data_IF_241250860351
#
_entry.id   IF_241250860351
#
_cell.length_a   1.000
_cell.length_b   1.000
_cell.length_c   1.000
_cell.angle_alpha   90.00
_cell.angle_beta   90.00
_cell.angle_gamma   90.00
#
_symmetry.space_group_name_H-M   'P 1'
#
loop_
_entity.id
_entity.type
_entity.pdbx_description
1 polymer ?
#
# COMPACT_ATOMS: atom_id res chain seq x y z
N UNK A 1 -5.81 -9.91 -8.08
CA UNK A 1 -5.75 -9.40 -6.83
C UNK A 1 -5.77 -7.80 -7.28
N UNK A 2 -6.70 -6.77 -6.56
CA UNK A 2 -7.46 -5.81 -6.72
C UNK A 2 -6.57 -4.43 -6.61
N UNK A 3 -5.59 -3.56 -7.12
CA UNK A 3 -4.84 -2.35 -6.58
C UNK A 3 -5.93 -1.09 -6.68
N UNK A 4 -6.03 -0.80 -5.13
CA UNK A 4 -7.40 0.43 -5.31
C UNK A 4 -6.83 1.69 -4.91
N UNK A 5 -6.52 3.12 -5.40
CA UNK A 5 -5.90 4.23 -5.13
C UNK A 5 -7.02 4.90 -4.47
N UNK A 6 -7.28 5.60 -3.34
CA UNK A 6 -8.04 6.03 -2.77
C UNK A 6 -7.66 7.91 -2.01
N UNK A 7 -8.54 8.74 -2.39
CA UNK A 7 -8.09 10.13 -2.22
C UNK A 7 -9.64 10.25 -1.28
N UNK A 8 -9.43 10.56 0.46
CA UNK A 8 -10.37 10.59 1.18
C UNK A 8 -9.99 11.75 2.68
N UNK A 9 -10.80 11.93 3.14
CA UNK A 9 -10.79 12.84 4.30
C UNK A 9 -10.02 12.95 4.69
N UNK A 10 -8.92 13.55 5.83
CA UNK A 10 -8.13 13.05 6.75
C UNK A 10 -8.81 13.34 8.26
N UNK A 11 -10.44 12.86 8.13
CA UNK A 11 -10.92 12.47 9.39
C UNK A 11 -11.09 11.06 9.94
N UNK A 12 -11.22 11.09 11.33
CA UNK A 12 -11.53 10.06 12.40
C UNK A 12 -12.75 9.57 11.62
N UNK A 13 -11.97 8.24 11.93
CA UNK A 13 -13.56 7.19 11.28
C UNK A 13 -13.80 6.76 9.37
N UNK A 14 -12.87 7.98 9.06
CA UNK A 14 -12.62 7.83 7.73
C UNK A 14 -12.30 6.78 7.00
N UNK A 15 -10.98 6.21 7.53
CA UNK A 15 -10.37 4.67 7.31
C UNK A 15 -10.91 3.87 7.67
N UNK A 16 -11.69 3.52 9.15
CA UNK A 16 -12.96 2.41 9.18
C UNK A 16 -13.73 2.34 8.19
N UNK A 17 -14.48 3.49 7.96
CA UNK A 17 -16.08 3.13 6.91
C UNK A 17 -15.42 2.89 5.63
N UNK A 18 -13.90 3.12 4.66
CA UNK A 18 -13.52 2.22 4.20
C UNK A 18 -13.47 0.98 4.28
N UNK A 19 -12.42 0.47 5.29
CA UNK A 19 -12.43 -0.81 5.24
C UNK A 19 -13.29 -1.66 6.26
N UNK A 20 -14.30 -1.15 6.52
CA UNK A 20 -15.44 -1.60 6.89
C UNK A 20 -16.74 -2.12 5.73
N UNK A 21 -16.58 -1.40 4.98
CA UNK A 21 -17.06 -1.88 3.32
C UNK A 21 -16.18 -2.83 2.87
N UNK A 22 -15.15 -3.10 2.73
CA UNK A 22 -15.19 -4.09 2.32
C UNK A 22 -14.83 -5.21 3.36
N UNK A 23 -15.01 -5.28 4.77
CA UNK A 23 -14.62 -6.25 5.62
C UNK A 23 -16.09 -7.17 5.63
N UNK A 24 -17.24 -6.07 5.42
CA UNK A 24 -19.04 -6.35 5.16
C UNK A 24 -18.98 -7.37 3.87
N UNK A 25 -18.60 -7.09 3.32
CA UNK A 25 -18.33 -8.37 2.08
C UNK A 25 -17.51 -9.39 2.02
N UNK A 26 -16.58 -9.64 3.02
CA UNK A 26 -16.11 -10.79 2.94
C UNK A 26 -14.75 -10.63 2.48
N UNK A 27 -14.64 -9.55 1.70
CA UNK A 27 -13.23 -9.29 0.89
C UNK A 27 -12.05 -9.47 2.00
N UNK A 28 -10.94 -9.90 1.80
CA UNK A 28 -9.59 -9.83 2.04
C UNK A 28 -8.83 -8.50 2.09
N UNK A 29 -8.53 -7.86 2.85
CA UNK A 29 -7.36 -6.94 2.70
C UNK A 29 -5.92 -7.82 2.77
N UNK A 30 -5.35 -7.41 1.69
CA UNK A 30 -4.25 -7.81 1.28
C UNK A 30 -2.89 -6.67 1.67
N UNK A 31 -2.97 -5.51 1.32
CA UNK A 31 -1.85 -4.36 1.81
C UNK A 31 -3.19 -3.25 1.93
N UNK A 32 -2.77 -2.23 2.89
CA UNK A 32 -3.39 -1.33 3.27
C UNK A 32 -2.16 -0.75 4.25
N UNK A 33 -1.88 0.81 3.06
CA UNK A 33 -1.32 2.11 3.39
C UNK A 33 -1.90 2.85 3.03
N UNK A 34 -1.95 3.93 4.19
CA UNK A 34 -2.43 5.56 4.29
C UNK A 34 -1.57 6.24 4.92
N UNK A 35 -1.79 7.45 4.41
CA UNK A 35 -0.42 8.61 4.47
C UNK A 35 -1.85 10.25 4.29
N UNK A 36 -0.96 11.05 5.00
CA UNK A 36 -1.17 12.07 4.56
C UNK A 36 -0.79 12.72 3.06
N UNK A 37 -1.91 13.66 2.28
CA UNK A 37 -1.22 14.43 1.09
C UNK A 37 -0.27 15.71 1.67
N UNK A 38 0.02 16.58 0.31
CA UNK A 38 0.40 17.93 0.64
C UNK A 38 -0.32 18.77 1.65
N UNK A 39 -1.61 18.14 1.26
CA UNK A 39 -2.80 18.75 1.74
C UNK A 39 -3.77 18.00 3.08
N UNK A 40 -3.33 18.19 4.45
CA UNK A 40 -3.18 18.12 5.66
C UNK A 40 -4.46 17.37 6.25
N UNK A 41 -5.51 18.03 5.36
CA UNK A 41 -6.83 17.79 5.44
C UNK A 41 -7.48 16.36 4.24
N UNK A 42 -6.61 15.98 3.67
CA UNK A 42 -6.50 14.60 2.98
C UNK A 42 -5.10 13.93 3.14
N UNK A 43 -5.90 12.61 2.97
CA UNK A 43 -5.31 11.25 3.42
C UNK A 43 -5.39 10.74 1.78
N UNK A 44 -4.10 10.05 0.99
CA UNK A 44 -4.30 8.75 -0.02
C UNK A 44 -4.04 7.74 0.86
N UNK A 45 -4.87 6.73 0.46
CA UNK A 45 -5.14 5.39 0.72
C UNK A 45 -4.24 4.37 -0.34
N UNK A 46 -3.58 3.19 -0.18
CA UNK A 46 -3.61 2.45 -1.09
C UNK A 46 -3.75 1.20 -0.66
N UNK A 47 -4.87 0.42 -1.26
CA UNK A 47 -5.36 -1.11 -0.96
C UNK A 47 -5.23 -1.97 -1.93
N UNK A 48 -4.54 -3.08 -1.38
CA UNK A 48 -4.57 -4.44 -2.76
C UNK A 48 -5.64 -5.21 -1.81
N UNK A 49 -6.75 -5.42 -2.28
CA UNK A 49 -7.24 -6.94 -1.91
C UNK A 49 -7.90 -7.80 -2.71
N UNK A 50 -8.05 -8.92 -2.44
CA UNK A 50 -8.36 -10.47 -3.13
C UNK A 50 -9.69 -10.20 -3.34
N UNK A 51 -9.95 -10.12 -4.69
CA UNK A 51 -11.23 -10.06 -5.40
C UNK A 51 -11.58 -10.63 -6.94
N UNK A 52 -12.34 -11.42 -7.28
CA UNK A 52 -12.92 -11.72 -8.20
C UNK A 52 -12.72 -10.70 -9.72
N UNK A 53 -12.23 -11.04 -11.10
CA UNK A 53 -12.39 -9.20 -11.86
C UNK A 53 -13.74 -9.00 -12.16
N UNK A 54 -14.98 -10.00 -11.95
CA UNK A 54 -16.25 -9.75 -12.38
C UNK A 54 -16.43 -8.20 -10.88
N UNK A 55 -16.37 -8.68 -9.90
CA UNK A 55 -16.50 -7.53 -8.76
C UNK A 55 -15.91 -6.54 -8.82
N UNK A 56 -14.52 -6.18 -9.55
CA UNK A 56 -13.56 -4.91 -9.61
C UNK A 56 -14.70 -3.89 -9.01
N UNK A 57 -14.99 -3.61 -10.84
CA UNK A 57 -15.46 -2.73 -10.56
C UNK A 57 -16.65 -1.96 -9.62
N UNK A 58 -17.14 -3.05 -8.78
CA UNK A 58 -18.37 -2.78 -7.88
C UNK A 58 -17.77 -2.49 -6.43
N UNK A 59 -16.79 -2.90 -6.53
CA UNK A 59 -15.73 -2.65 -5.24
C UNK A 59 -15.55 -1.28 -5.47
N UNK A 60 -14.88 -0.72 -6.32
CA UNK A 60 -14.41 1.00 -6.54
C UNK A 60 -16.16 1.35 -6.70
N UNK A 61 -17.00 1.59 -6.94
CA UNK A 61 -18.11 2.25 -6.71
C UNK A 61 -18.78 2.20 -5.47
N UNK A 62 -18.75 1.16 -4.65
CA UNK A 62 -18.94 1.39 -3.76
C UNK A 62 -17.98 2.29 -2.50
N UNK A 63 -17.08 2.14 -3.06
CA UNK A 63 -15.74 3.17 -1.45
C UNK A 63 -16.11 4.51 -2.21
N UNK A 64 -16.21 4.93 -3.48
CA UNK A 64 -16.92 5.91 -4.28
C UNK A 64 -17.85 6.40 -3.48
N UNK A 65 -19.25 5.65 -2.86
CA UNK A 65 -20.04 6.13 -2.48
C UNK A 65 -19.98 6.27 -1.10
N UNK A 66 -19.12 6.48 -0.67
CA UNK A 66 -18.56 6.94 0.95
C UNK A 66 -18.69 8.38 1.45
N UNK A 67 -18.90 9.11 2.35
CA UNK A 67 -19.16 10.34 2.51
C UNK A 67 -17.59 11.46 2.50
N UNK A 68 -16.62 10.30 3.08
CA UNK A 68 -15.48 10.93 3.41
C UNK A 68 -14.30 10.81 2.01
N UNK A 69 -14.89 9.97 1.09
CA UNK A 69 -14.41 9.67 -0.45
C UNK A 69 -14.24 10.52 -1.12
N UNK A 70 -12.83 11.56 -1.70
CA UNK A 70 -13.35 11.98 -2.86
C UNK A 70 -13.13 11.26 -3.80
N UNK A 71 -12.63 10.37 -4.38
CA UNK A 71 -11.86 9.32 -5.38
C UNK A 71 -11.47 8.35 -4.91
N UNK A 72 -11.61 7.16 -5.64
CA UNK A 72 -11.12 6.26 -5.96
C UNK A 72 -11.13 5.23 -6.84
N UNK A 73 -9.56 5.21 -7.35
CA UNK A 73 -9.35 4.54 -8.89
C UNK A 73 -8.91 3.23 -8.91
N UNK A 74 -9.04 2.73 -9.13
CA UNK A 74 -8.63 1.08 -9.87
C UNK A 74 -7.53 1.38 -10.79
N UNK A 75 -6.45 0.71 -10.06
CA UNK A 75 -5.07 0.57 -10.90
C UNK A 75 -4.32 -0.50 -10.97
N UNK A 76 -5.40 -1.65 -11.07
CA UNK A 76 -5.07 -3.02 -12.00
C UNK A 76 -4.46 -3.25 -12.76
N UNK A 77 -5.06 -2.42 -14.11
CA UNK A 77 -5.02 -2.67 -15.17
C UNK A 77 -4.27 -0.95 -16.15
N UNK A 78 -4.34 -0.06 -14.81
CA UNK A 78 -3.65 1.23 -15.55
C UNK A 78 -2.82 1.57 -15.15
N UNK A 79 -1.78 2.08 -16.04
CA UNK A 79 -0.43 2.48 -16.62
C UNK A 79 -0.21 3.21 -14.98
N UNK A 80 0.27 2.99 -13.97
CA UNK A 80 0.74 3.12 -12.39
C UNK A 80 2.05 2.59 -12.00
N UNK A 81 2.86 3.36 -11.21
CA UNK A 81 3.86 2.88 -10.44
C UNK A 81 2.95 2.39 -8.96
N UNK A 82 3.47 1.39 -8.63
CA UNK A 82 3.41 0.53 -7.32
C UNK A 82 4.96 0.16 -7.14
N UNK A 83 5.02 0.43 -5.39
CA UNK A 83 6.06 0.15 -4.99
C UNK A 83 6.03 -0.20 -3.67
N UNK A 84 6.85 -1.09 -2.84
CA UNK A 84 7.04 -1.38 -1.51
C UNK A 84 8.07 -1.44 -0.91
N UNK A 85 8.30 -1.06 0.50
CA UNK A 85 9.83 -1.54 1.12
C UNK A 85 9.52 -2.50 2.00
N UNK A 86 10.81 -3.52 1.84
CA UNK A 86 10.99 -4.22 2.60
C UNK A 86 11.56 -4.09 4.08
N UNK A 87 11.65 -4.84 5.07
CA UNK A 87 13.04 -5.09 6.17
C UNK A 87 13.00 -6.15 6.33
N UNK A 88 14.30 -6.93 5.79
CA UNK A 88 14.26 -8.13 5.65
C UNK A 88 15.76 -8.42 6.62
N UNK A 89 14.96 -9.32 7.82
CA UNK A 89 16.64 -9.59 8.85
C UNK A 89 16.91 -11.13 8.38
N UNK A 90 18.05 -10.93 8.20
CA UNK A 90 18.90 -12.76 7.59
C UNK A 90 19.84 -13.14 9.07
N UNK A 91 19.97 -14.21 8.87
CA UNK A 91 20.38 -15.10 10.22
C UNK A 91 20.62 -15.89 9.06
N UNK A 92 22.54 -16.31 9.14
CA UNK A 92 23.44 -16.69 7.86
C UNK A 92 24.55 -17.18 8.66
N UNK A 93 25.01 -18.32 7.62
CA UNK A 93 26.36 -18.42 8.95
C UNK A 93 27.70 -17.39 7.88
N UNK A 94 28.43 -17.77 8.71
CA UNK A 94 30.05 -17.01 8.56
C UNK A 94 30.45 -16.91 7.31
N UNK A 95 30.19 -17.61 6.33
CA UNK A 95 30.41 -18.44 5.13
C UNK A 95 29.42 -18.06 3.85
N UNK A 96 28.55 -18.19 4.01
CA UNK A 96 27.53 -17.44 3.35
C UNK A 96 27.16 -16.08 3.35
N UNK A 97 28.01 -14.56 4.46
CA UNK A 97 27.68 -13.82 4.56
C UNK A 97 28.09 -12.59 3.19
N UNK A 98 28.88 -12.92 2.73
CA UNK A 98 29.74 -12.27 1.19
C UNK A 98 28.42 -12.60 0.31
N UNK A 99 28.06 -14.12 0.18
CA UNK A 99 26.78 -14.11 -1.05
C UNK A 99 25.69 -13.58 -0.63
N UNK A 100 25.59 -13.37 0.24
CA UNK A 100 24.06 -12.46 1.07
C UNK A 100 24.30 -10.77 0.58
N UNK A 101 25.55 -10.29 0.52
CA UNK A 101 26.00 -9.31 0.44
C UNK A 101 25.90 -8.70 -1.08
N UNK A 102 26.21 -9.88 -1.99
CA UNK A 102 26.57 -9.94 -3.31
C UNK A 102 24.51 -10.02 -4.27
N UNK A 103 23.77 -10.91 -3.24
CA UNK A 103 22.62 -10.71 -3.58
C UNK A 103 21.89 -9.50 -3.99
N UNK A 104 21.98 -9.09 -1.86
CA UNK A 104 21.53 -7.41 -1.79
C UNK A 104 22.26 -6.32 -2.78
N UNK A 105 23.37 -6.68 -3.41
CA UNK A 105 23.44 -5.30 -4.51
C UNK A 105 22.54 -5.80 -5.60
N UNK A 106 22.56 -7.29 -6.11
CA UNK A 106 21.74 -7.31 -7.32
C UNK A 106 20.55 -6.98 -7.00
N UNK A 107 19.38 -7.34 -6.39
CA UNK A 107 18.39 -6.46 -5.81
C UNK A 107 18.45 -4.85 -5.51
N UNK A 108 19.35 -4.41 -5.78
CA UNK A 108 19.55 -2.87 -5.44
C UNK A 108 19.14 -2.37 -3.70
N UNK A 109 19.16 -3.41 -2.89
CA UNK A 109 18.73 -3.49 -1.82
C UNK A 109 19.98 -2.71 -0.64
N UNK A 110 19.81 -2.39 0.37
CA UNK A 110 20.60 -1.31 1.08
C UNK A 110 20.54 -2.33 2.40
N UNK A 111 22.12 -2.64 3.20
CA UNK A 111 22.36 -3.25 4.24
C UNK A 111 22.07 -1.61 5.33
N UNK A 112 21.51 -1.72 6.35
CA UNK A 112 20.87 -1.08 7.36
C UNK A 112 21.36 -1.67 8.43
N UNK A 113 22.06 -2.78 8.95
CA UNK A 113 22.20 -3.31 10.28
C UNK A 113 23.31 -4.36 10.24
N UNK A 114 24.50 -4.56 10.57
CA UNK A 114 25.08 -6.03 10.49
C UNK A 114 25.72 -6.30 11.70
N UNK A 115 25.36 -7.77 11.79
CA UNK A 115 25.73 -8.13 13.63
C UNK A 115 26.84 -9.27 13.24
N UNK A 116 27.60 -10.02 14.04
CA UNK A 116 27.76 -11.26 13.72
C UNK A 116 27.50 -12.73 13.41
N UNK A 117 25.75 -12.11 13.97
CA UNK A 117 24.70 -13.26 13.48
C UNK A 117 24.00 -13.46 11.74
N UNK A 118 23.90 -12.30 11.43
CA UNK A 118 23.45 -11.84 10.16
C UNK A 118 23.71 -10.14 9.77
N UNK A 119 22.57 -10.00 8.95
CA UNK A 119 22.02 -8.78 8.96
C UNK A 119 20.71 -8.56 8.44
N UNK A 120 20.65 -6.96 8.72
CA UNK A 120 19.34 -6.69 8.59
C UNK A 120 19.65 -5.54 6.65
N UNK A 121 18.32 -5.65 6.16
CA UNK A 121 18.38 -5.43 5.01
C UNK A 121 17.16 -4.59 4.17
N UNK A 122 17.46 -3.53 3.52
CA UNK A 122 15.96 -2.88 3.57
C UNK A 122 16.16 -2.78 1.66
N UNK A 123 14.82 -3.61 0.90
CA UNK A 123 14.70 -3.40 -0.22
C UNK A 123 13.16 -2.70 -0.49
N UNK A 124 13.38 -1.71 -1.58
CA UNK A 124 12.31 -1.24 -2.34
C UNK A 124 12.19 -1.62 -3.93
N UNK A 125 10.89 -1.82 -4.30
CA UNK A 125 10.73 -2.31 -5.62
C UNK A 125 9.12 -2.66 -6.36
N UNK A 126 9.14 -3.25 -7.18
CA UNK A 126 7.73 -4.24 -7.42
C UNK A 126 7.30 -5.40 -6.58
N UNK A 127 6.18 -5.41 -5.57
CA UNK A 127 5.85 -6.35 -4.86
C UNK A 127 6.72 -7.80 -5.40
N UNK A 128 6.11 -7.95 -6.74
CA UNK A 128 6.58 -9.50 -7.14
C UNK A 128 8.04 -9.74 -7.14
N UNK A 129 9.21 -8.40 -7.22
CA UNK A 129 10.68 -8.52 -7.16
C UNK A 129 11.08 -8.88 -5.88
N UNK A 130 10.02 -8.25 -4.71
CA UNK A 130 10.36 -8.29 -3.37
C UNK A 130 9.89 -9.44 -2.62
N UNK A 131 9.19 -10.09 -3.07
CA UNK A 131 8.76 -11.80 -2.64
C UNK A 131 9.74 -12.52 -3.34
N UNK A 132 10.20 -12.48 -4.46
CA UNK A 132 11.56 -12.97 -4.92
C UNK A 132 12.94 -12.82 -4.00
N UNK A 133 13.49 -11.56 -3.90
CA UNK A 133 14.32 -11.06 -2.95
C UNK A 133 13.93 -11.76 -1.70
N UNK A 134 12.93 -11.82 -0.93
CA UNK A 134 12.61 -12.43 0.17
C UNK A 134 12.79 -13.92 0.24
N UNK A 135 12.37 -14.19 -0.88
CA UNK A 135 12.87 -16.41 -1.00
C UNK A 135 14.60 -16.53 -0.91
N UNK A 136 15.03 -15.35 -1.78
CA UNK A 136 16.40 -15.36 -2.18
C UNK A 136 17.12 -15.65 -1.02
N UNK A 137 16.55 -14.34 0.17
CA UNK A 137 17.16 -14.13 1.63
C UNK A 137 17.07 -15.75 1.80
N UNK A 138 15.81 -15.92 2.33
CA UNK A 138 15.15 -17.24 3.32
C UNK A 138 16.29 -18.63 2.81
N UNK A 139 16.46 -18.74 1.45
CA UNK A 139 17.75 -19.43 1.62
C UNK A 139 18.67 -19.82 1.43
N UNK A 140 19.39 -18.30 2.65
CA UNK A 140 20.74 -18.28 3.50
C UNK A 140 20.33 -18.68 4.93
N UNK A 141 19.01 -18.38 5.30
CA UNK A 141 18.94 -19.15 6.29
C UNK A 141 17.37 -18.58 7.02
N UNK A 142 17.68 -18.45 8.34
CA UNK A 142 16.28 -17.71 9.10
C UNK A 142 16.33 -16.26 9.11
N UNK A 143 14.99 -16.01 8.62
CA UNK A 143 14.54 -14.37 7.98
C UNK A 143 13.51 -13.83 8.75
N UNK A 144 13.09 -13.11 9.27
CA UNK A 144 12.57 -12.31 9.72
C UNK A 144 12.13 -10.77 9.06
N UNK A 145 10.39 -10.53 8.07
CA UNK A 145 10.47 -9.84 7.55
C UNK A 145 9.18 -8.94 8.02
N UNK A 146 9.56 -7.59 7.62
CA UNK A 146 8.42 -6.27 7.89
C UNK A 146 8.02 -5.78 6.97
N UNK A 147 7.03 -5.79 5.92
CA UNK A 147 6.37 -5.05 5.06
C UNK A 147 5.74 -3.96 5.19
N UNK A 148 6.11 -2.73 4.07
CA UNK A 148 5.29 -1.30 4.20
C UNK A 148 4.09 -1.64 4.08
N UNK A 149 3.83 -2.36 3.10
CA UNK A 149 2.20 -2.55 1.85
C UNK A 149 2.73 -1.80 0.62
N UNK A 150 1.29 -1.67 -0.13
CA UNK A 150 2.22 -1.27 -1.21
C UNK A 150 1.59 0.10 -1.45
N UNK A 151 2.15 1.18 -1.94
CA UNK A 151 1.89 2.69 -2.70
C UNK A 151 1.91 2.69 -4.35
N UNK A 152 0.30 2.98 -4.39
CA UNK A 152 0.44 2.86 -6.16
C UNK A 152 0.06 4.77 -6.39
N UNK A 153 0.70 5.19 -7.71
CA UNK A 153 0.21 6.24 -8.66
C UNK A 153 0.12 6.02 -9.93
N UNK A 154 -1.08 6.68 -10.16
CA UNK A 154 -1.44 6.75 -11.38
C UNK A 154 -0.68 7.09 -12.29
N UNK A 155 0.08 7.12 -13.45
CA UNK A 155 1.03 7.55 -14.59
C UNK A 155 0.11 8.86 -15.31
N UNK A 156 -1.09 8.44 -15.27
CA UNK A 156 -1.99 9.26 -16.53
C UNK A 156 -2.55 10.28 -15.44
N UNK A 157 -2.29 11.26 -16.20
CA UNK A 157 -3.14 12.86 -15.18
C UNK A 157 -4.56 12.60 -15.45
N UNK A 158 -4.85 11.99 -14.64
CA UNK A 158 -6.44 12.15 -14.27
C UNK A 158 -6.66 14.15 -14.18
N UNK A 159 -7.17 14.79 -14.15
CA UNK A 159 -7.28 15.99 -13.72
C UNK A 159 -8.41 15.85 -12.86
N UNK A 160 -7.77 15.33 -11.10
CA UNK A 160 -8.69 15.64 -9.88
C UNK A 160 -9.63 16.36 -10.49
N UNK A 161 -11.10 16.08 -10.42
CA UNK A 161 -12.50 16.31 -10.54
C UNK A 161 -12.45 16.48 -8.54
N UNK A 162 -12.33 17.69 -8.40
CA UNK A 162 -12.57 18.07 -6.71
C UNK A 162 -13.87 18.02 -6.70
N UNK A 163 -14.83 17.37 -6.36
CA UNK A 163 -15.97 17.77 -6.01
C UNK A 163 -16.17 19.72 -5.01
N UNK A 164 -16.85 20.05 -5.23
CA UNK A 164 -16.86 20.94 -4.43
C UNK A 164 -17.47 20.66 -2.97
N UNK A 165 -16.74 21.59 -2.02
CA UNK A 165 -17.35 20.72 -0.73
C UNK A 165 -18.86 21.12 -0.67
N UNK A 166 -19.86 19.74 -0.13
CA UNK A 166 -21.22 20.08 -0.07
C UNK A 166 -21.34 20.59 1.18
N UNK A 167 -21.95 21.67 0.59
CA UNK A 167 -22.31 22.98 1.57
C UNK A 167 -22.83 22.74 3.34
N UNK A 168 -22.20 23.08 3.92
CA UNK A 168 -22.95 22.75 5.63
C UNK A 168 -24.36 22.85 5.83
N UNK A 169 -24.91 22.24 6.01
CA UNK A 169 -26.35 22.46 6.60
C UNK A 169 -26.84 23.81 7.30
N UNK A 170 -27.18 24.74 6.17
CA UNK A 170 -28.00 26.05 6.78
C UNK A 170 -28.34 25.76 8.30
N UNK A 171 -28.30 26.01 9.53
CA UNK A 171 -28.97 26.08 10.97
C UNK A 171 -30.19 26.91 10.49
N UNK A 172 -31.23 25.93 10.72
CA UNK A 172 -32.54 27.25 10.69
C UNK A 172 -32.32 27.55 11.88
N UNK A 173 -32.46 28.74 12.18
CA UNK A 173 -32.63 29.82 12.69
C UNK A 173 -34.12 29.63 13.36
N UNK A 174 -34.59 29.14 14.27
CA UNK A 174 -35.95 29.02 14.47
C UNK A 174 -36.23 30.18 15.33
N UNK A 175 -37.01 30.94 14.71
CA UNK A 175 -37.75 32.34 15.43
C UNK A 175 -38.38 31.87 16.80
#
# INVERSE_FOLDING_TARGET
MQTISILLENKPGALLRVTGVLSARGYNIESLTVAKTLDPQLSRMTIVVDVEDRIRTQVVKQINKLINVLQATDLTESPAVIREMVLVRVRCAQDSRTTVLKEAEIFHSRVVDSSTEGFAIEATGDPEKLDEFIEVMRSYGEIDVARSGAIAMSLEPKKLRLQPPVPAPVAVQTI
#
